data_IF_955075222321
#
_entry.id   IF_955075222321
#
_cell.length_a   1.000
_cell.length_b   1.000
_cell.length_c   1.000
_cell.angle_alpha   90.00
_cell.angle_beta   90.00
_cell.angle_gamma   90.00
#
_symmetry.space_group_name_H-M   'P 1'
#
loop_
_entity.id
_entity.type
_entity.pdbx_description
1 polymer ?
#
# COMPACT_ATOMS: atom_id res chain seq x y z
N UNK A 1 10.55 34.62 26.96
CA UNK A 1 10.48 33.38 26.21
C UNK A 1 9.35 33.30 25.29
N UNK A 2 9.58 33.17 23.68
CA UNK A 2 8.30 33.49 22.92
C UNK A 2 7.26 32.60 23.10
N UNK A 3 6.27 32.48 23.18
CA UNK A 3 5.11 31.83 23.45
C UNK A 3 4.95 30.91 22.22
N UNK A 4 5.24 29.53 22.39
CA UNK A 4 4.90 28.50 20.66
C UNK A 4 3.53 27.47 21.51
N UNK A 5 2.97 28.28 20.07
CA UNK A 5 1.53 27.64 20.09
C UNK A 5 1.56 26.74 19.12
N UNK A 6 1.38 25.96 19.59
CA UNK A 6 1.40 23.83 18.76
C UNK A 6 0.12 23.79 18.57
N UNK A 7 -0.60 23.15 17.89
CA UNK A 7 -1.88 22.07 17.72
C UNK A 7 -3.19 22.98 17.83
N UNK A 8 -2.92 24.52 18.09
CA UNK A 8 -4.40 25.33 18.49
C UNK A 8 -5.67 25.26 17.65
N UNK A 9 -5.58 24.54 16.67
CA UNK A 9 -7.02 23.77 16.16
C UNK A 9 -7.20 23.01 15.39
N UNK A 10 -6.07 22.06 15.95
CA UNK A 10 -6.09 20.38 15.90
C UNK A 10 -7.24 20.15 16.55
N UNK A 11 -8.79 19.68 16.00
CA UNK A 11 -9.58 18.72 16.50
C UNK A 11 -9.31 17.51 16.75
N UNK A 12 -9.02 16.96 16.48
CA UNK A 12 -8.53 15.34 17.16
C UNK A 12 -6.96 14.87 16.39
N UNK A 13 -6.17 14.46 17.65
CA UNK A 13 -4.84 14.01 16.83
C UNK A 13 -4.50 12.22 17.69
N UNK A 14 -4.19 11.23 16.49
CA UNK A 14 -4.25 10.15 16.77
C UNK A 14 -3.44 8.94 16.41
N UNK A 15 -2.73 7.94 16.66
CA UNK A 15 -1.76 7.03 16.75
C UNK A 15 -2.63 6.17 15.92
N UNK A 16 -2.23 5.79 14.87
CA UNK A 16 -2.56 4.80 13.65
C UNK A 16 -1.18 3.48 14.04
N UNK A 17 -2.23 2.34 13.74
CA UNK A 17 -0.95 0.90 13.54
C UNK A 17 -0.21 1.27 12.33
N UNK A 18 1.13 0.58 12.49
CA UNK A 18 1.94 1.20 11.93
C UNK A 18 1.78 0.14 11.14
N UNK A 19 2.34 0.23 9.67
CA UNK A 19 2.63 -0.74 8.18
C UNK A 19 3.07 -2.35 9.10
N UNK A 20 4.34 -2.24 9.96
CA UNK A 20 4.57 -3.18 10.62
C UNK A 20 3.58 -4.27 11.16
N UNK A 21 2.94 -3.25 12.41
CA UNK A 21 1.64 -3.95 13.22
C UNK A 21 0.35 -4.75 12.37
N UNK A 22 0.14 -4.03 11.02
CA UNK A 22 -0.58 -4.69 9.69
C UNK A 22 -0.21 -5.53 9.21
N UNK A 23 0.89 -5.52 9.34
CA UNK A 23 1.46 -6.80 8.39
C UNK A 23 1.85 -7.99 8.73
N UNK A 24 1.82 -8.11 10.61
CA UNK A 24 2.20 -8.90 11.30
C UNK A 24 1.08 -9.73 11.69
N UNK A 25 0.04 -8.57 11.72
CA UNK A 25 -1.48 -9.31 11.99
C UNK A 25 -2.17 -9.77 10.62
N UNK A 26 -1.83 -9.48 9.49
CA UNK A 26 -2.22 -9.91 8.35
C UNK A 26 -1.14 -10.43 7.37
N UNK A 27 -0.27 -11.81 7.75
CA UNK A 27 0.73 -11.88 6.85
C UNK A 27 0.40 -12.05 5.72
N UNK A 28 1.15 -12.40 4.76
CA UNK A 28 1.11 -12.40 3.54
C UNK A 28 1.00 -14.51 3.09
N UNK A 29 -0.03 -14.60 2.50
CA UNK A 29 0.34 -16.13 2.19
C UNK A 29 1.06 -16.35 1.28
N UNK A 30 1.68 -17.84 1.14
CA UNK A 30 2.73 -17.94 -0.15
C UNK A 30 1.89 -17.79 -1.24
N UNK A 31 0.48 -18.11 -1.69
CA UNK A 31 -0.47 -18.16 -2.97
C UNK A 31 -0.81 -16.77 -3.10
N UNK A 32 -0.99 -15.90 -2.13
CA UNK A 32 -1.20 -14.54 -2.54
C UNK A 32 -0.08 -13.89 -2.90
N UNK A 33 1.14 -14.22 -2.34
CA UNK A 33 2.66 -13.67 -2.80
C UNK A 33 2.35 -14.25 -4.60
N UNK A 34 2.15 -15.70 -4.77
CA UNK A 34 2.50 -15.82 -5.77
C UNK A 34 1.43 -15.28 -6.72
N UNK A 35 0.23 -14.94 -6.44
CA UNK A 35 -0.72 -14.44 -7.38
C UNK A 35 -0.40 -13.11 -7.96
N UNK A 36 0.22 -12.48 -6.59
CA UNK A 36 0.89 -10.58 -7.11
C UNK A 36 2.05 -10.81 -7.81
N UNK A 37 2.90 -11.19 -7.95
CA UNK A 37 3.88 -11.84 -8.43
C UNK A 37 3.66 -11.69 -9.70
N UNK A 38 3.16 -12.92 -10.56
CA UNK A 38 2.16 -13.63 -11.63
C UNK A 38 1.86 -12.20 -12.38
N UNK A 39 0.61 -11.42 -11.47
CA UNK A 39 -0.16 -9.91 -12.37
C UNK A 39 1.07 -9.11 -12.27
N UNK A 40 1.77 -9.16 -11.44
CA UNK A 40 2.41 -7.71 -11.93
C UNK A 40 3.57 -7.62 -13.18
N UNK A 41 3.79 -9.04 -13.39
CA UNK A 41 4.61 -9.75 -14.19
C UNK A 41 3.71 -9.64 -15.49
N UNK A 42 2.82 -10.41 -15.58
CA UNK A 42 1.57 -10.39 -16.66
C UNK A 42 0.97 -8.82 -17.08
N UNK A 43 0.70 -7.88 -16.25
CA UNK A 43 0.45 -6.45 -15.71
C UNK A 43 1.42 -5.42 -17.01
N UNK A 44 2.83 -5.70 -16.62
CA UNK A 44 4.30 -5.50 -17.10
C UNK A 44 4.59 -5.94 -18.72
N UNK A 45 3.95 -6.70 -19.13
CA UNK A 45 4.26 -7.58 -20.27
C UNK A 45 3.26 -6.94 -21.63
N UNK A 46 1.61 -6.78 -20.82
CA UNK A 46 0.64 -5.84 -21.38
C UNK A 46 1.05 -4.47 -21.98
N UNK A 47 1.88 -3.71 -20.81
CA UNK A 47 2.42 -2.19 -20.70
C UNK A 47 3.53 -2.28 -21.65
N UNK A 48 4.09 -3.25 -22.19
CA UNK A 48 5.37 -3.03 -23.01
C UNK A 48 4.85 -3.32 -23.91
N UNK A 49 3.33 -3.83 -24.22
CA UNK A 49 2.97 -4.49 -25.94
C UNK A 49 3.41 -5.75 -25.80
N UNK A 50 3.63 -7.09 -25.27
CA UNK A 50 4.16 -8.09 -25.24
C UNK A 50 3.14 -9.18 -25.21
N UNK A 51 2.18 -8.62 -24.69
CA UNK A 51 0.66 -9.41 -24.47
C UNK A 51 -0.51 -8.31 -24.83
N UNK A 52 -1.09 -8.61 -26.02
CA UNK A 52 -2.03 -8.20 -26.03
C UNK A 52 -3.94 -7.93 -25.50
N UNK A 53 -3.83 -8.55 -24.36
CA UNK A 53 -4.67 -8.40 -23.83
C UNK A 53 -4.96 -7.23 -23.21
N UNK A 54 -6.44 -6.69 -23.12
CA UNK A 54 -6.56 -5.46 -21.86
C UNK A 54 -6.66 -6.06 -20.45
N UNK A 55 -6.07 -4.76 -19.86
CA UNK A 55 -6.03 -4.68 -18.74
C UNK A 55 -7.41 -3.85 -17.95
N UNK A 56 -8.53 -4.37 -17.58
CA UNK A 56 -9.57 -4.15 -16.25
C UNK A 56 -9.38 -3.88 -14.87
N UNK A 57 -9.78 -2.42 -14.75
CA UNK A 57 -9.18 -2.58 -12.69
C UNK A 57 -11.02 -2.10 -12.07
#
# INVERSE_FOLDING_TARGET
>A
MPNRLFNAHIATERVLLTPSDIKSKLPLTDSTRKTVLKFRAEIGNILKGQDDRKFVV
#
